data_IF_459549148979
#
_entry.id   IF_459549148979
#
_cell.length_a   1.000
_cell.length_b   1.000
_cell.length_c   1.000
_cell.angle_alpha   90.00
_cell.angle_beta   90.00
_cell.angle_gamma   90.00
#
_symmetry.space_group_name_H-M   'P 1'
#
loop_
_entity.id
_entity.type
_entity.pdbx_description
1 polymer ?
#
# COMPACT_ATOMS: atom_id res chain seq x y z
N UNK A 1 -4.81 -13.92 -14.31
CA UNK A 1 -3.78 -11.80 -14.20
C UNK A 1 -3.21 -11.82 -14.78
N UNK A 2 -2.55 -10.56 -15.76
CA UNK A 2 -1.65 -10.88 -16.87
C UNK A 2 -0.33 -9.96 -15.88
N UNK A 3 0.64 -10.80 -15.76
CA UNK A 3 1.60 -9.82 -14.67
C UNK A 3 2.39 -9.40 -16.27
N UNK A 4 3.50 -8.43 -15.77
CA UNK A 4 4.76 -8.06 -16.66
C UNK A 4 5.99 -7.69 -15.55
N UNK A 5 7.19 -8.16 -16.19
CA UNK A 5 8.53 -8.02 -15.88
C UNK A 5 9.05 -6.43 -15.52
N UNK A 6 9.38 -5.81 -14.04
CA UNK A 6 10.17 -5.05 -14.37
C UNK A 6 11.89 -5.15 -14.15
N UNK A 7 12.45 -4.68 -15.02
CA UNK A 7 13.84 -4.43 -14.78
C UNK A 7 14.25 -3.53 -14.14
N UNK A 8 14.44 -2.89 -12.86
CA UNK A 8 15.41 -2.10 -12.09
C UNK A 8 16.68 -2.43 -12.34
N UNK A 9 17.86 -1.74 -12.50
CA UNK A 9 19.32 -1.74 -11.84
C UNK A 9 19.45 -1.45 -10.78
N UNK A 10 20.48 -1.97 -9.98
CA UNK A 10 20.53 -1.57 -8.85
C UNK A 10 21.45 -2.13 -8.48
N UNK A 11 22.96 -1.15 -7.34
CA UNK A 11 24.25 -1.66 -6.97
C UNK A 11 24.31 -2.28 -6.47
N UNK A 12 25.17 -3.52 -6.63
CA UNK A 12 25.03 -5.20 -5.65
C UNK A 12 25.38 -4.47 -4.24
N UNK A 13 26.22 -3.74 -3.98
CA UNK A 13 26.37 -3.63 -2.82
C UNK A 13 25.28 -3.59 -1.85
N UNK A 14 23.88 -3.09 -2.52
CA UNK A 14 22.67 -3.06 -1.42
C UNK A 14 22.73 -3.87 -0.75
N UNK A 15 22.59 -5.26 -1.47
CA UNK A 15 22.72 -6.47 -0.45
C UNK A 15 23.32 -6.86 0.23
N UNK A 16 24.42 -6.60 0.08
CA UNK A 16 25.64 -6.31 1.87
C UNK A 16 25.57 -5.60 2.49
N UNK A 17 25.29 -4.24 2.32
CA UNK A 17 24.46 -3.09 3.26
C UNK A 17 23.67 -3.82 4.11
N UNK A 18 22.16 -4.42 3.08
CA UNK A 18 21.10 -4.71 3.93
C UNK A 18 21.06 -5.77 4.61
N UNK A 19 22.31 -6.74 4.28
CA UNK A 19 22.09 -8.34 4.91
C UNK A 19 21.23 -8.81 3.99
N UNK A 20 21.01 -8.64 2.98
CA UNK A 20 19.45 -9.31 2.49
C UNK A 20 19.91 -9.59 0.99
N UNK A 21 19.33 -10.93 0.55
CA UNK A 21 19.15 -11.41 -1.05
C UNK A 21 18.40 -10.83 -1.35
N UNK A 22 18.50 -11.17 -2.78
CA UNK A 22 17.93 -10.66 -4.05
C UNK A 22 16.61 -10.40 -3.74
N UNK A 23 15.96 -12.06 -3.35
CA UNK A 23 14.81 -12.08 -3.55
C UNK A 23 13.66 -11.31 -2.39
N UNK A 24 14.69 -11.42 -1.21
CA UNK A 24 13.99 -10.44 0.52
C UNK A 24 14.14 -8.79 -0.18
N UNK A 25 15.29 -8.17 -0.69
CA UNK A 25 15.51 -7.03 -0.97
C UNK A 25 14.65 -6.58 -2.14
N UNK A 26 13.87 -7.64 -3.08
CA UNK A 26 12.94 -7.17 -4.13
C UNK A 26 11.44 -7.28 -3.58
N UNK A 27 10.98 -8.02 -2.50
CA UNK A 27 9.70 -8.44 -1.51
C UNK A 27 9.74 -6.68 -0.44
N UNK A 28 10.50 -6.40 -0.62
CA UNK A 28 10.82 -5.12 0.35
C UNK A 28 10.45 -4.37 -0.75
N UNK A 29 11.07 -3.82 -1.68
CA UNK A 29 11.11 -2.64 -3.10
C UNK A 29 9.43 -3.04 -3.12
N UNK A 30 8.86 -4.03 -3.38
CA UNK A 30 7.35 -4.28 -3.47
C UNK A 30 6.76 -3.51 -2.97
N UNK A 31 7.42 -4.21 -1.71
CA UNK A 31 6.39 -3.65 0.03
C UNK A 31 6.14 -1.72 -0.01
N UNK A 32 7.33 -1.49 -0.03
CA UNK A 32 7.86 0.56 0.08
C UNK A 32 6.87 0.64 -0.61
N UNK A 33 7.06 0.19 -2.18
CA UNK A 33 6.49 0.87 -3.58
C UNK A 33 5.20 0.99 -3.12
N UNK A 34 4.60 -0.13 -2.76
CA UNK A 34 3.14 -0.39 -2.79
C UNK A 34 2.40 1.05 -1.57
N UNK A 35 3.51 0.75 -0.62
CA UNK A 35 2.58 1.45 0.63
C UNK A 35 2.87 2.87 -0.12
N UNK A 36 4.03 3.19 -0.52
CA UNK A 36 4.16 5.00 -0.91
C UNK A 36 3.10 5.21 -1.92
N UNK A 37 2.83 4.67 -2.98
CA UNK A 37 1.84 4.64 -3.80
C UNK A 37 0.65 4.76 -3.35
N UNK A 38 0.25 3.81 -2.03
CA UNK A 38 -1.11 4.63 -1.33
C UNK A 38 -1.21 5.61 -0.87
N UNK A 39 -0.53 5.72 -0.38
CA UNK A 39 -0.24 6.76 0.90
C UNK A 39 -0.12 8.06 -0.09
N UNK A 40 0.40 8.27 -1.22
CA UNK A 40 0.05 9.03 -2.37
C UNK A 40 -0.74 9.33 -2.95
N UNK A 41 -1.71 8.66 -3.12
CA UNK A 41 -3.02 8.11 -3.70
C UNK A 41 -3.30 7.92 -4.60
N UNK A 42 -1.97 7.33 -5.87
CA UNK A 42 -1.70 7.22 -6.84
C UNK A 42 -2.37 5.70 -7.10
N UNK A 43 -2.94 5.05 -5.85
CA UNK A 43 -3.44 3.46 -6.55
C UNK A 43 -4.28 3.56 -5.13
N UNK A 44 -5.00 2.70 -5.27
CA UNK A 44 -6.72 1.91 -4.51
C UNK A 44 -5.69 1.43 -3.82
N UNK A 45 -6.29 0.94 -2.32
CA UNK A 45 -5.51 0.08 -1.45
C UNK A 45 -5.90 -1.55 -1.89
N UNK A 46 -6.71 -2.05 -2.22
CA UNK A 46 -6.66 -3.25 -3.32
C UNK A 46 -5.41 -3.61 -4.22
N UNK A 47 -5.30 -2.23 -5.11
CA UNK A 47 -4.38 -2.28 -6.40
C UNK A 47 -2.63 -2.13 -5.51
N UNK A 48 -2.62 -2.17 -4.18
CA UNK A 48 -1.34 -1.24 -3.24
C UNK A 48 -1.06 -2.71 -2.51
N UNK A 49 -2.05 -3.59 -2.22
CA UNK A 49 -2.27 -5.06 -1.76
C UNK A 49 -1.75 -5.86 -2.55
N UNK A 50 -2.39 -5.53 -4.11
CA UNK A 50 -2.00 -6.85 -5.16
C UNK A 50 -0.64 -6.46 -5.87
N UNK A 51 -0.08 -4.81 -5.51
CA UNK A 51 1.48 -4.85 -6.22
C UNK A 51 2.03 -5.55 -4.78
N UNK A 52 1.99 -5.11 -3.70
CA UNK A 52 2.94 -5.81 -2.84
C UNK A 52 2.64 -7.20 -2.71
N UNK A 53 2.23 -8.11 -3.12
CA UNK A 53 1.70 -9.40 -3.16
C UNK A 53 0.62 -10.00 -2.12
N UNK A 54 0.12 -9.33 -1.25
CA UNK A 54 -0.39 -9.40 0.20
C UNK A 54 -1.87 -9.74 -0.06
N UNK A 55 -2.63 -10.63 0.52
CA UNK A 55 -4.12 -9.63 0.68
C UNK A 55 -4.48 -9.02 1.27
N UNK A 56 -5.67 -8.48 0.79
CA UNK A 56 -6.27 -7.59 1.49
C UNK A 56 -6.34 -6.82 2.62
N UNK A 57 -6.54 -7.96 3.76
CA UNK A 57 -6.30 -7.82 4.76
C UNK A 57 -5.33 -7.60 5.19
N UNK A 58 -4.18 -8.49 4.69
CA UNK A 58 -2.83 -8.53 5.23
C UNK A 58 -1.99 -7.26 5.31
N UNK A 59 -2.74 -6.66 4.26
CA UNK A 59 -1.83 -5.00 3.52
C UNK A 59 -2.52 -4.12 4.38
N UNK A 60 -3.83 -3.91 4.39
CA UNK A 60 -4.64 -3.46 5.83
C UNK A 60 -3.78 -3.35 6.94
N UNK A 61 -3.99 -4.31 7.44
CA UNK A 61 -2.96 -4.70 9.10
C UNK A 61 -1.75 -4.34 9.02
N UNK A 62 -1.24 -4.28 7.78
CA UNK A 62 0.66 -3.58 7.64
C UNK A 62 0.65 -2.66 7.89
N UNK A 63 -0.42 -1.58 7.08
CA UNK A 63 -0.28 -0.04 6.94
C UNK A 63 -0.67 0.25 7.71
N UNK A 64 -1.54 0.16 8.91
CA UNK A 64 -2.77 0.18 10.21
C UNK A 64 -1.09 -0.14 11.39
N UNK A 65 -0.49 -0.95 11.08
CA UNK A 65 1.04 -1.40 12.07
C UNK A 65 1.53 -0.25 11.63
N UNK A 66 1.75 0.13 10.68
CA UNK A 66 2.66 1.53 10.21
C UNK A 66 2.08 3.04 10.95
N UNK A 67 0.88 3.33 11.56
CA UNK A 67 0.28 4.56 11.97
C UNK A 67 -0.24 5.04 10.42
N UNK A 68 -0.42 4.35 9.27
CA UNK A 68 -0.87 4.93 7.76
C UNK A 68 -2.51 4.88 8.24
N UNK A 69 -2.97 6.12 7.85
CA UNK A 69 -4.61 6.14 7.93
C UNK A 69 -4.79 5.12 6.53
N UNK A 70 -5.56 4.37 6.52
CA UNK A 70 -6.12 3.66 5.46
C UNK A 70 -7.53 4.68 4.80
N UNK A 71 -7.94 5.36 5.71
CA UNK A 71 -9.51 6.34 5.56
C UNK A 71 -8.97 7.66 5.01
N UNK A 72 -9.40 7.69 3.70
CA UNK A 72 -8.98 9.05 3.43
C UNK A 72 -10.51 10.04 3.20
N UNK A 73 -11.36 9.48 4.36
CA UNK A 73 -12.44 10.28 4.54
C UNK A 73 -11.72 11.67 5.57
N UNK A 74 -11.80 12.45 4.78
CA UNK A 74 -12.16 13.92 6.05
C UNK A 74 -13.25 13.70 6.46
N UNK A 75 -13.30 15.06 7.28
CA UNK A 75 -14.55 15.50 8.45
C UNK A 75 -15.87 15.90 7.37
N UNK A 76 -15.64 16.10 6.23
CA UNK A 76 -16.46 16.01 5.32
C UNK A 76 -17.62 15.47 4.56
N UNK A 77 -16.77 14.12 4.72
CA UNK A 77 -17.47 13.07 3.83
C UNK A 77 -18.01 12.16 5.21
N UNK A 78 -17.74 12.45 6.89
CA UNK A 78 -18.40 11.96 7.52
C UNK A 78 -19.95 12.87 7.87
N UNK A 79 -19.19 14.05 7.70
CA UNK A 79 -20.54 14.83 7.69
C UNK A 79 -21.35 14.73 6.91
N UNK A 80 -21.04 14.27 5.55
CA UNK A 80 -22.01 14.18 4.41
C UNK A 80 -23.20 13.16 4.35
N UNK A 81 -22.47 11.79 5.46
CA UNK A 81 -22.91 10.58 6.18
C UNK A 81 -23.95 10.53 6.85
N UNK A 82 -23.70 11.67 8.04
CA UNK A 82 -24.45 11.81 9.22
C UNK A 82 -25.80 12.41 8.22
N UNK A 83 -25.85 13.56 7.62
CA UNK A 83 -26.75 14.08 7.07
C UNK A 83 -27.93 13.30 5.91
N UNK A 84 -27.00 12.34 4.94
CA UNK A 84 -27.86 11.49 4.52
C UNK A 84 -28.48 10.69 5.08
N UNK A 85 -28.17 10.22 6.32
CA UNK A 85 -29.10 9.02 7.49
C UNK A 85 -29.91 10.23 7.95
N UNK A 86 -29.85 11.07 8.54
CA UNK A 86 -30.83 12.32 9.11
C UNK A 86 -32.08 12.81 8.04
N UNK A 87 -32.15 12.66 6.33
CA UNK A 87 -32.95 13.30 5.92
C UNK A 87 -33.89 12.06 4.97
N UNK A 88 -32.98 10.12 6.24
CA UNK A 88 -33.94 9.27 5.47
C UNK A 88 -34.78 8.94 6.53
N UNK A 89 -34.92 9.44 7.90
CA UNK A 89 -35.73 9.58 9.60
C UNK A 89 -36.49 10.82 9.21
#
# INVERSE_FOLDING_TARGET
>A
MNTTTLNVPVETDIFLALNQTKEEFTEDLKRWAAISMFVFGKISLPRAASLAGYHRYDFEKMVADLNINISKLDENDAIREINILQELS
#
